data_IF_574610788486
#
_entry.id   IF_574610788486
#
_cell.length_a   1.000
_cell.length_b   1.000
_cell.length_c   1.000
_cell.angle_alpha   90.00
_cell.angle_beta   90.00
_cell.angle_gamma   90.00
#
_symmetry.space_group_name_H-M   'P 1'
#
loop_
_entity.id
_entity.type
_entity.pdbx_description
1 polymer ?
#
# COMPACT_ATOMS: atom_id res chain seq x y z
N UNK A 1 15.16 -4.15 -7.28
CA UNK A 1 14.00 -4.99 -7.08
C UNK A 1 14.23 -5.27 -5.89
N UNK A 2 13.07 -5.28 -4.76
CA UNK A 2 12.96 -6.11 -3.48
C UNK A 2 12.73 -7.50 -3.76
N UNK A 3 13.43 -8.04 -3.67
CA UNK A 3 13.44 -9.69 -2.80
C UNK A 3 12.00 -9.94 -1.88
N UNK A 4 10.93 -10.08 -2.68
CA UNK A 4 9.56 -10.14 -2.06
C UNK A 4 9.22 -11.23 -0.72
N UNK A 5 10.13 -12.51 -1.51
CA UNK A 5 9.80 -13.86 -1.09
C UNK A 5 10.76 -13.46 0.64
N UNK A 6 12.11 -12.82 0.12
CA UNK A 6 13.37 -12.61 1.25
C UNK A 6 12.28 -11.18 2.36
N UNK A 7 11.87 -10.49 2.02
CA UNK A 7 11.16 -9.36 3.00
C UNK A 7 9.84 -10.26 3.75
N UNK A 8 9.38 -11.52 3.70
CA UNK A 8 7.99 -12.09 3.78
C UNK A 8 8.52 -12.98 4.69
N UNK A 9 9.63 -13.73 4.38
CA UNK A 9 10.46 -14.88 5.11
C UNK A 9 11.43 -14.17 6.21
N UNK A 10 12.37 -13.52 6.19
CA UNK A 10 13.23 -12.48 6.90
C UNK A 10 12.93 -11.52 7.59
N UNK A 11 12.12 -10.51 7.08
CA UNK A 11 11.18 -8.76 7.39
C UNK A 11 10.43 -9.03 8.54
N UNK A 12 9.46 -10.10 9.03
CA UNK A 12 8.29 -10.36 9.64
C UNK A 12 8.87 -11.27 10.91
N UNK A 13 8.10 -10.82 12.23
CA UNK A 13 8.11 -11.90 13.23
C UNK A 13 6.79 -13.15 12.69
N UNK A 14 6.52 -14.08 13.52
CA UNK A 14 5.95 -15.21 13.35
C UNK A 14 4.63 -15.06 13.71
N UNK A 15 4.19 -13.99 14.34
CA UNK A 15 2.85 -13.36 14.72
C UNK A 15 2.56 -12.19 14.08
N UNK A 16 3.12 -11.41 13.12
CA UNK A 16 3.22 -10.52 12.66
C UNK A 16 1.71 -10.58 11.34
N UNK A 17 0.68 -10.27 11.23
CA UNK A 17 -0.34 -10.07 10.08
C UNK A 17 -0.18 -9.49 8.78
N UNK A 18 -0.34 -10.03 8.07
CA UNK A 18 0.39 -9.62 6.57
C UNK A 18 -1.20 -9.34 5.62
N UNK A 19 -1.49 -8.45 5.32
CA UNK A 19 -2.87 -8.08 3.76
C UNK A 19 -1.17 -7.56 2.87
N UNK A 20 -2.41 -8.40 1.61
CA UNK A 20 -1.98 -7.77 0.21
C UNK A 20 -2.97 -7.06 -0.80
N UNK A 21 -1.90 -5.75 -0.72
CA UNK A 21 -2.83 -4.61 -1.96
C UNK A 21 -2.40 -4.93 -3.25
N UNK A 22 -2.97 -4.67 -4.00
CA UNK A 22 -2.21 -4.62 -6.00
C UNK A 22 -3.04 -3.22 -5.66
N UNK A 23 -2.19 -2.40 -7.25
CA UNK A 23 -2.32 -1.51 -7.88
C UNK A 23 -1.62 -1.69 -9.10
N UNK A 24 -3.12 -1.75 -10.09
CA UNK A 24 -3.05 -1.69 -11.44
C UNK A 24 -3.95 -0.68 -12.46
N UNK A 25 -4.48 0.40 -11.16
CA UNK A 25 -4.81 1.62 -12.21
C UNK A 25 -6.25 1.19 -11.33
N UNK A 26 -6.54 0.34 -10.38
CA UNK A 26 -7.61 0.09 -9.24
C UNK A 26 -6.76 -0.58 -8.08
N UNK A 27 -7.29 -0.09 -6.94
CA UNK A 27 -6.83 -0.45 -5.39
C UNK A 27 -7.62 -1.90 -5.66
N UNK A 28 -6.54 -2.86 -4.79
CA UNK A 28 -7.70 -4.39 -5.00
C UNK A 28 -7.05 -5.41 -3.53
N UNK A 29 -7.80 -5.54 -2.73
CA UNK A 29 -7.53 -6.50 -1.70
C UNK A 29 -7.08 -7.63 -1.77
N UNK A 30 -5.85 -8.14 -2.37
CA UNK A 30 -5.59 -9.86 -2.75
C UNK A 30 -5.59 -10.73 -1.55
N UNK A 31 -5.49 -10.28 -0.56
CA UNK A 31 -4.92 -11.01 0.66
C UNK A 31 -5.48 -9.80 1.80
N UNK A 32 -6.92 -10.57 2.76
CA UNK A 32 -7.11 -10.10 4.13
C UNK A 32 -5.58 -10.10 5.07
N UNK A 33 -6.00 -9.85 5.87
CA UNK A 33 -4.76 -9.99 7.38
C UNK A 33 -4.62 -11.57 7.36
N UNK A 34 -3.66 -12.07 7.05
CA UNK A 34 -3.46 -13.28 7.61
C UNK A 34 -1.91 -13.82 8.56
N UNK A 35 -1.36 -14.53 8.95
CA UNK A 35 -0.44 -14.90 9.42
C UNK A 35 0.24 -16.00 7.96
N UNK A 36 -0.57 -16.45 6.93
CA UNK A 36 -0.11 -17.31 6.38
C UNK A 36 0.86 -16.70 5.46
N UNK A 37 2.12 -17.02 5.79
CA UNK A 37 2.87 -16.49 4.66
C UNK A 37 3.18 -16.88 3.05
N UNK A 38 3.37 -18.25 2.95
CA UNK A 38 2.84 -18.83 1.66
C UNK A 38 1.44 -18.42 0.92
N UNK A 39 0.87 -17.92 1.51
CA UNK A 39 -0.39 -17.27 1.19
C UNK A 39 -0.32 -15.44 0.63
N UNK A 40 0.64 -14.77 1.49
CA UNK A 40 1.01 -13.62 0.84
C UNK A 40 1.71 -13.55 -0.50
N UNK A 41 2.73 -14.83 -0.38
CA UNK A 41 3.55 -14.92 -1.11
C UNK A 41 3.37 -14.75 -2.64
N UNK A 42 2.21 -16.28 -2.57
CA UNK A 42 1.21 -16.18 -3.84
C UNK A 42 0.48 -15.31 -4.10
N UNK A 43 -0.36 -14.27 -3.36
CA UNK A 43 -1.35 -13.37 -3.72
C UNK A 43 -0.73 -11.65 -3.97
N UNK A 44 0.91 -11.72 -3.72
CA UNK A 44 1.76 -10.62 -4.32
C UNK A 44 2.10 -10.96 -5.75
N UNK A 45 2.75 -12.40 -6.06
CA UNK A 45 2.71 -12.75 -7.11
C UNK A 45 2.03 -12.91 -8.15
N UNK A 46 0.59 -13.13 -7.84
CA UNK A 46 -0.20 -13.25 -8.87
C UNK A 46 -0.94 -11.49 -9.21
N UNK A 47 -0.50 -10.73 -7.93
CA UNK A 47 -1.25 -9.33 -7.92
C UNK A 47 0.08 -8.72 -9.04
N UNK A 48 1.42 -9.02 -9.13
CA UNK A 48 2.62 -8.63 -10.03
C UNK A 48 2.32 -8.68 -11.58
N UNK A 49 1.73 -10.17 -11.48
CA UNK A 49 1.29 -10.38 -12.79
C UNK A 49 0.53 -10.27 -13.90
N UNK A 50 -0.19 -9.21 -13.02
CA UNK A 50 -1.42 -8.67 -13.68
C UNK A 50 -1.07 -7.85 -14.68
N UNK A 51 -1.55 -7.16 -15.81
CA UNK A 51 -1.16 -5.71 -16.85
C UNK A 51 -2.09 -4.80 -15.84
N UNK A 52 -0.84 -4.16 -16.28
CA UNK A 52 -1.31 -2.77 -15.89
C UNK A 52 -2.48 -1.98 -16.69
N UNK A 53 -3.60 -1.07 -16.17
CA UNK A 53 -4.94 -0.47 -16.78
C UNK A 53 -4.02 0.69 -17.08
N UNK A 54 -4.93 1.11 -18.50
CA UNK A 54 -4.34 2.36 -18.87
C UNK A 54 -5.32 3.61 -18.08
N UNK A 55 -3.97 4.44 -17.30
CA UNK A 55 -4.59 5.28 -16.27
C UNK A 55 -3.95 6.37 -16.27
N UNK A 56 -3.54 7.06 -17.24
CA UNK A 56 -2.71 8.44 -17.48
C UNK A 56 -2.96 9.72 -16.40
N UNK A 57 -4.23 9.40 -15.90
CA UNK A 57 -4.88 10.18 -14.38
C UNK A 57 -4.08 9.88 -13.48
N UNK A 58 -3.70 8.72 -13.14
CA UNK A 58 -3.78 7.89 -11.88
C UNK A 58 -2.24 7.55 -11.02
N UNK A 59 -1.00 8.11 -11.86
CA UNK A 59 0.36 8.21 -11.62
C UNK A 59 -0.02 9.75 -11.08
N UNK A 60 -0.49 10.40 -11.47
CA UNK A 60 -0.16 12.20 -11.56
C UNK A 60 -0.89 12.10 -9.94
N UNK A 61 -2.46 11.03 -9.49
CA UNK A 61 -2.94 11.15 -8.55
C UNK A 61 -2.17 10.59 -7.16
N UNK A 62 -1.55 9.78 -7.54
CA UNK A 62 -0.49 8.76 -6.48
C UNK A 62 0.63 9.74 -6.14
N UNK A 63 0.69 10.44 -6.73
CA UNK A 63 1.94 11.47 -6.69
C UNK A 63 1.87 12.29 -6.11
N UNK A 64 0.24 12.99 -6.05
CA UNK A 64 -0.02 14.08 -5.13
C UNK A 64 -0.76 13.43 -4.17
N UNK A 65 -0.86 12.32 -3.75
CA UNK A 65 -0.86 11.28 -2.22
C UNK A 65 -0.52 11.16 -1.74
N UNK A 66 1.13 11.05 -2.46
CA UNK A 66 2.48 10.61 -1.40
C UNK A 66 2.65 12.36 -1.11
N UNK A 67 2.92 12.79 -1.90
CA UNK A 67 2.77 14.13 -1.63
C UNK A 67 2.42 14.95 -0.62
N UNK A 68 1.18 14.67 -0.31
CA UNK A 68 0.10 14.66 1.08
C UNK A 68 0.51 14.12 1.98
N UNK A 69 1.11 12.81 2.33
CA UNK A 69 1.44 12.14 3.01
C UNK A 69 2.33 12.04 3.62
N UNK A 70 3.23 13.02 2.65
CA UNK A 70 4.75 13.69 2.89
C UNK A 70 4.59 14.90 4.33
N UNK A 71 3.21 15.58 3.85
CA UNK A 71 3.50 16.56 4.80
C UNK A 71 2.82 15.97 6.29
N UNK A 72 2.06 15.33 6.34
CA UNK A 72 1.20 14.59 7.80
C UNK A 72 2.76 13.68 8.27
N UNK A 73 4.22 13.68 7.70
CA UNK A 73 5.30 13.62 8.22
C UNK A 73 5.46 14.76 9.42
N UNK A 74 5.88 14.69 9.97
CA UNK A 74 6.94 15.75 11.04
C UNK A 74 8.31 16.23 9.90
N UNK A 75 8.57 17.42 9.80
CA UNK A 75 9.60 17.63 8.74
C UNK A 75 10.78 17.83 9.80
N UNK A 76 10.77 16.90 10.72
CA UNK A 76 12.78 16.19 11.19
C UNK A 76 12.98 14.92 11.25
N UNK A 77 13.85 14.87 10.41
CA UNK A 77 14.89 13.69 9.57
C UNK A 77 14.14 12.49 9.62
N UNK A 78 14.27 12.48 8.11
CA UNK A 78 13.52 11.08 7.18
C UNK A 78 14.68 10.25 7.62
N UNK A 79 16.09 10.33 8.49
CA UNK A 79 16.74 9.03 8.08
C UNK A 79 16.85 8.40 9.12
N UNK A 80 16.44 8.31 10.54
CA UNK A 80 16.89 7.91 11.82
C UNK A 80 15.52 7.55 12.32
N UNK A 81 14.59 7.81 12.31
CA UNK A 81 13.13 7.36 13.34
C UNK A 81 12.30 6.63 12.60
N UNK A 82 11.69 5.83 13.07
CA UNK A 82 10.64 4.90 12.75
C UNK A 82 9.60 6.17 12.80
N UNK A 83 8.87 6.88 11.58
CA UNK A 83 8.22 8.11 11.72
C UNK A 83 6.73 7.29 12.56
N UNK A 84 6.67 8.28 13.54
CA UNK A 84 5.10 8.37 14.01
C UNK A 84 4.51 9.27 12.84
N UNK A 85 4.10 8.53 12.32
CA UNK A 85 3.30 9.06 11.13
C UNK A 85 1.92 9.33 11.93
N UNK A 86 1.47 10.79 11.77
CA UNK A 86 -0.01 11.29 12.29
C UNK A 86 -1.08 9.93 11.53
N UNK A 87 -1.52 8.82 12.38
CA UNK A 87 -2.32 8.28 11.96
C UNK A 87 -3.66 8.83 11.60
N UNK A 88 -3.98 9.89 12.67
CA UNK A 88 -5.46 10.77 12.17
C UNK A 88 -4.86 11.47 10.89
N UNK A 89 -4.23 12.32 10.70
CA UNK A 89 -3.99 13.13 8.94
C UNK A 89 -3.96 11.67 8.07
N UNK A 90 -3.40 10.64 8.05
CA UNK A 90 -3.54 9.57 6.89
C UNK A 90 -4.57 9.34 6.63
N UNK A 91 -5.33 9.06 8.15
CA UNK A 91 -7.37 8.46 7.53
C UNK A 91 -7.64 9.53 7.30
N UNK A 92 -7.56 11.01 7.20
CA UNK A 92 -7.90 11.76 7.00
C UNK A 92 -7.78 12.18 5.47
N UNK A 93 -6.61 12.02 5.14
CA UNK A 93 -6.37 12.03 3.64
C UNK A 93 -6.71 10.56 3.16
N UNK A 94 -6.63 9.85 3.58
CA UNK A 94 -7.37 8.18 2.28
C UNK A 94 -8.52 8.03 2.79
N UNK A 95 -9.68 8.87 3.38
CA UNK A 95 -10.94 8.32 3.48
C UNK A 95 -11.58 8.94 1.88
N UNK A 96 -11.68 10.03 1.61
CA UNK A 96 -12.19 10.53 0.04
C UNK A 96 -11.34 10.02 -1.03
N UNK A 97 -10.09 10.12 -0.60
CA UNK A 97 -9.61 8.42 -2.55
C UNK A 97 -10.56 7.46 -2.29
N UNK A 98 -10.70 6.94 -0.78
CA UNK A 98 -11.54 5.23 -1.23
C UNK A 98 -13.13 5.64 -1.17
N UNK A 99 -13.74 6.83 -1.14
CA UNK A 99 -15.14 7.01 -0.99
C UNK A 99 -15.26 7.32 -2.48
N UNK A 100 -14.61 7.79 -3.09
CA UNK A 100 -14.24 8.25 -4.87
C UNK A 100 -14.20 6.99 -5.99
N UNK A 101 -13.06 5.85 -5.51
CA UNK A 101 -13.02 4.76 -5.75
C UNK A 101 -14.09 3.60 -6.23
N UNK A 102 -15.07 4.23 -4.73
CA UNK A 102 -16.22 3.04 -4.66
C UNK A 102 -17.47 4.01 -5.89
N UNK A 103 -17.05 4.90 -6.07
CA UNK A 103 -18.15 5.66 -6.62
C UNK A 103 -17.94 5.46 -8.49
N UNK A 104 -16.96 4.96 -8.89
CA UNK A 104 -16.43 5.03 -10.09
C UNK A 104 -16.90 3.46 -10.23
N UNK A 105 -16.92 2.61 -9.99
CA UNK A 105 -16.84 1.38 -9.51
C UNK A 105 -18.88 0.75 -9.92
N UNK A 106 -19.81 1.65 -9.71
CA UNK A 106 -20.97 1.50 -10.22
C UNK A 106 -21.38 1.96 -10.68
#
# INVERSE_FOLDING_TARGET
MIDLRRFLDQGLEPHDRIAVFAFDGALHLELSFTTDRPAAVEAATRAYARPPRPSIVLERRVEQLLEQISECAPARDYVRSKVDVDRACVTALVTPYVAEGAAEAR
#
